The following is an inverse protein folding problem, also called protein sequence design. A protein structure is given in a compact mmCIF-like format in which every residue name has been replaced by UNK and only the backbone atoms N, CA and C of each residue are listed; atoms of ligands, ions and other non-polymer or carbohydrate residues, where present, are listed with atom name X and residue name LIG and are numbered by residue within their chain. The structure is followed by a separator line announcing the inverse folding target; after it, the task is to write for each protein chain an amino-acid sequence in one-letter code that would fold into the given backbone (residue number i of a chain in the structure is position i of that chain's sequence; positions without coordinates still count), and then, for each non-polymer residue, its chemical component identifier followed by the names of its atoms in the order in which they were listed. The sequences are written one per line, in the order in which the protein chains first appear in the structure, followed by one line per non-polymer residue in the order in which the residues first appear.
data_IF_386747481738
#
_entry.id   IF_386747481738
#
_cell.length_a   1.000
_cell.length_b   1.000
_cell.length_c   1.000
_cell.angle_alpha   90.00
_cell.angle_beta   90.00
_cell.angle_gamma   90.00
#
_symmetry.space_group_name_H-M   'P 1'
#
loop_
_entity.id
_entity.type
_entity.pdbx_description
1 polymer ?
#
# COMPACT_ATOMS: atom_id res chain seq x y z
N UNK A 1 -5.71 -7.34 -18.24
CA UNK A 1 -5.13 -8.47 -17.88
C UNK A 1 -3.75 -7.62 -17.80
N UNK A 2 -2.38 -7.00 -18.24
CA UNK A 2 -1.52 -7.07 -18.03
C UNK A 2 -1.35 -5.93 -16.78
N UNK A 3 -2.34 -5.02 -16.14
CA UNK A 3 -2.21 -4.59 -15.20
C UNK A 3 -2.87 -5.68 -13.78
N UNK A 4 -3.39 -6.31 -14.39
CA UNK A 4 -3.95 -7.13 -12.98
C UNK A 4 -2.71 -7.94 -12.67
N UNK A 5 -1.99 -8.23 -13.62
CA UNK A 5 -0.72 -9.64 -13.62
C UNK A 5 0.53 -8.61 -12.79
N UNK A 6 0.68 -7.66 -13.11
CA UNK A 6 1.56 -6.66 -12.89
C UNK A 6 1.32 -6.39 -11.24
N UNK A 7 0.33 -5.78 -10.50
CA UNK A 7 -0.44 -5.68 -9.46
C UNK A 7 -0.25 -7.29 -8.49
N UNK A 8 -0.70 -8.60 -8.99
CA UNK A 8 -0.56 -9.40 -8.18
C UNK A 8 0.74 -9.52 -7.93
N UNK A 9 1.29 -9.71 -9.13
CA UNK A 9 3.02 -10.12 -8.92
C UNK A 9 3.82 -9.10 -7.79
N UNK A 10 3.28 -7.41 -7.93
CA UNK A 10 4.31 -6.99 -7.31
C UNK A 10 3.72 -6.88 -5.75
N UNK A 11 2.31 -7.14 -5.78
CA UNK A 11 1.90 -7.18 -4.24
C UNK A 11 2.02 -8.12 -3.22
N UNK A 12 2.43 -10.03 -4.26
CA UNK A 12 3.23 -10.37 -3.65
C UNK A 12 4.95 -10.60 -3.56
N UNK A 13 5.09 -9.55 -3.32
CA UNK A 13 6.53 -9.26 -3.51
C UNK A 13 6.77 -9.16 -1.58
N UNK A 14 7.73 -10.05 -1.41
CA UNK A 14 7.98 -10.04 0.05
C UNK A 14 9.52 -10.11 0.35
N UNK A 15 10.20 -9.57 1.54
CA UNK A 15 11.52 -9.45 1.58
C UNK A 15 11.52 -10.19 3.24
N UNK A 16 11.82 -11.50 3.24
CA UNK A 16 12.04 -12.41 3.86
C UNK A 16 13.47 -12.49 4.96
N UNK A 17 13.49 -11.39 5.85
CA UNK A 17 14.42 -11.56 7.01
C UNK A 17 14.68 -12.42 7.66
N UNK A 18 16.45 -13.12 7.97
CA UNK A 18 16.07 -14.20 8.37
C UNK A 18 16.72 -13.67 9.71
N UNK A 19 15.43 -14.51 10.48
CA UNK A 19 15.98 -14.22 12.56
C UNK A 19 15.80 -15.74 12.53
N UNK A 20 16.97 -15.25 14.06
CA UNK A 20 17.45 -16.92 14.51
C UNK A 20 17.26 -16.43 16.34
N UNK A 21 16.45 -17.71 16.84
CA UNK A 21 15.99 -17.83 18.17
C UNK A 21 17.03 -18.44 19.22
N UNK A 22 17.45 -17.68 19.87
CA UNK A 22 18.56 -17.83 20.94
C UNK A 22 18.37 -18.97 21.57
N UNK A 23 17.21 -19.80 21.67
CA UNK A 23 16.42 -20.40 22.63
C UNK A 23 16.75 -22.04 22.05
N UNK A 24 16.82 -22.23 20.96
CA UNK A 24 16.97 -22.84 20.11
C UNK A 24 18.16 -23.95 20.18
N UNK A 25 18.71 -24.37 21.49
CA UNK A 25 19.46 -25.70 21.53
C UNK A 25 18.90 -26.60 22.49
N UNK A 26 18.10 -27.45 22.03
CA UNK A 26 17.76 -28.35 22.76
C UNK A 26 16.82 -29.52 21.70
N UNK A 27 17.79 -29.88 20.73
CA UNK A 27 17.78 -31.50 19.80
C UNK A 27 17.80 -30.54 18.48
N UNK A 28 18.93 -32.32 17.52
CA UNK A 28 19.08 -31.56 16.45
C UNK A 28 18.91 -31.94 15.39
N UNK A 29 16.96 -31.73 15.18
CA UNK A 29 15.97 -31.50 14.57
C UNK A 29 15.61 -30.12 14.19
N UNK A 30 15.72 -29.21 15.67
CA UNK A 30 15.36 -28.06 15.36
C UNK A 30 16.02 -26.92 14.51
N UNK A 31 17.70 -27.53 14.38
CA UNK A 31 18.18 -25.93 13.61
C UNK A 31 18.23 -25.54 12.21
N UNK A 32 17.12 -26.85 11.44
CA UNK A 32 16.98 -26.73 9.53
C UNK A 32 15.46 -25.71 9.25
N UNK A 33 14.85 -25.24 10.74
CA UNK A 33 13.39 -24.15 10.20
C UNK A 33 14.12 -22.90 10.70
N UNK A 34 14.65 -22.85 9.21
CA UNK A 34 14.58 -21.18 8.76
C UNK A 34 13.52 -19.95 8.47
N UNK A 35 13.85 -19.51 10.22
CA UNK A 35 12.61 -18.74 10.57
C UNK A 35 12.75 -17.32 10.16
N UNK A 36 11.82 -16.75 9.04
CA UNK A 36 11.99 -15.84 9.04
C UNK A 36 10.67 -14.40 9.26
N UNK A 37 11.42 -13.25 9.17
CA UNK A 37 10.12 -11.93 9.27
C UNK A 37 10.03 -11.72 7.97
N UNK A 38 9.00 -11.96 7.11
CA UNK A 38 8.61 -11.15 6.26
C UNK A 38 8.12 -9.86 6.27
N UNK A 39 8.84 -9.10 5.46
CA UNK A 39 8.00 -7.62 5.06
C UNK A 39 7.72 -7.67 3.89
N UNK A 40 6.53 -7.71 3.87
CA UNK A 40 5.95 -7.27 2.61
C UNK A 40 6.39 -5.35 1.57
N UNK A 41 6.44 -5.48 0.22
CA UNK A 41 6.91 -4.86 -0.25
C UNK A 41 5.31 -3.66 -0.14
N UNK A 42 4.12 -4.05 -0.19
CA UNK A 42 2.76 -3.66 -0.01
C UNK A 42 2.13 -3.72 1.34
N UNK A 43 2.39 -3.65 2.32
CA UNK A 43 2.05 -3.64 3.62
C UNK A 43 0.97 -2.54 3.55
N UNK A 44 1.31 -1.04 2.77
CA UNK A 44 -0.07 -0.47 2.84
C UNK A 44 -1.59 -1.16 2.39
N UNK A 45 -1.71 -2.00 1.27
CA UNK A 45 -2.47 -2.66 0.77
C UNK A 45 -3.25 -1.76 -0.42
N UNK A 46 -4.54 -1.29 -0.24
CA UNK A 46 -5.52 -0.67 -0.90
C UNK A 46 -5.87 0.76 -0.48
N UNK A 47 -5.41 0.77 0.95
CA UNK A 47 -5.66 2.18 1.90
C UNK A 47 -5.21 3.40 1.22
N UNK A 48 -4.16 3.31 0.96
CA UNK A 48 -3.09 5.01 0.20
C UNK A 48 -4.42 5.46 -0.86
N UNK A 49 -4.17 3.99 -2.15
CA UNK A 49 -4.89 4.19 -3.25
C UNK A 49 -6.56 5.21 -3.12
N UNK A 50 -7.16 4.47 -1.69
CA UNK A 50 -8.59 5.09 -1.43
C UNK A 50 -8.22 6.58 -0.91
N UNK A 51 -7.59 6.87 -0.12
CA UNK A 51 -7.38 8.49 0.00
C UNK A 51 -6.78 9.06 -0.47
N UNK A 52 -6.02 8.95 -1.87
CA UNK A 52 -6.07 9.36 -2.38
C UNK A 52 -7.17 9.83 -3.58
N UNK A 53 -7.89 8.63 -3.91
CA UNK A 53 -9.40 9.15 -4.60
C UNK A 53 -10.19 10.24 -3.77
N UNK A 54 -10.10 9.93 -2.74
CA UNK A 54 -11.15 10.73 -1.86
C UNK A 54 -10.59 12.43 -1.57
N UNK A 55 -9.62 12.57 -1.50
CA UNK A 55 -8.80 13.83 -1.28
C UNK A 55 -8.73 14.58 -3.00
N UNK A 56 -9.05 13.79 -4.20
CA UNK A 56 -9.03 14.55 -5.28
C UNK A 56 -10.29 14.65 -5.72
N UNK A 57 -11.00 13.62 -5.23
CA UNK A 57 -12.70 14.22 -5.84
C UNK A 57 -13.38 15.09 -4.69
N UNK A 58 -12.64 15.20 -3.40
CA UNK A 58 -13.80 16.00 -2.66
C UNK A 58 -13.76 17.70 -3.22
N UNK A 59 -12.71 17.99 -3.60
CA UNK A 59 -13.00 19.46 -4.33
C UNK A 59 -14.03 20.15 -5.43
N UNK A 60 -13.89 18.93 -6.15
CA UNK A 60 -14.94 19.18 -7.48
C UNK A 60 -16.43 18.84 -6.79
N UNK A 61 -16.35 18.05 -6.14
CA UNK A 61 -18.00 17.54 -5.56
C UNK A 61 -18.30 18.68 -4.66
N UNK A 62 -17.62 19.69 -3.71
CA UNK A 62 -17.96 20.79 -2.89
C UNK A 62 -18.38 21.81 -4.42
N UNK A 63 -17.42 22.16 -5.11
CA UNK A 63 -17.45 22.73 -6.11
C UNK A 63 -19.13 22.89 -7.11
N UNK A 64 -19.39 21.15 -7.78
CA UNK A 64 -20.51 21.42 -8.09
C UNK A 64 -21.98 21.79 -7.08
N UNK A 65 -22.11 21.62 -5.87
CA UNK A 65 -23.15 22.37 -5.32
C UNK A 65 -23.75 23.78 -5.66
N UNK A 66 -22.25 24.99 -5.83
CA UNK A 66 -21.86 26.30 -5.73
C UNK A 66 -22.04 26.31 -7.49
N UNK A 67 -21.79 25.36 -8.09
CA UNK A 67 -21.93 26.30 -9.96
C UNK A 67 -23.03 26.44 -10.45
N UNK A 68 -24.11 26.42 -10.22
CA UNK A 68 -25.48 26.95 -10.23
C UNK A 68 -25.80 28.02 -10.14
N UNK A 69 -24.76 28.83 -8.63
CA UNK A 69 -25.04 30.27 -8.96
C UNK A 69 -25.02 31.37 -9.63
N UNK A 70 -25.73 31.85 -10.10
CA UNK A 70 -25.18 33.37 -10.51
C UNK A 70 -24.20 34.64 -9.66
N UNK A 71 -22.50 34.19 -9.81
CA UNK A 71 -21.85 35.06 -8.76
C UNK A 71 -20.41 34.63 -8.99
N UNK A 72 -20.09 35.42 -8.57
CA UNK A 72 -18.11 35.04 -8.37
C UNK A 72 -18.12 34.19 -7.70
N UNK A 73 -19.07 33.29 -6.65
CA UNK A 73 -18.62 32.02 -5.96
C UNK A 73 -18.91 31.24 -6.94
N UNK A 74 -20.10 31.16 -8.06
CA UNK A 74 -19.67 30.31 -9.02
C UNK A 74 -18.96 30.26 -10.01
N UNK A 75 -18.48 31.16 -10.74
CA UNK A 75 -17.04 31.28 -11.33
C UNK A 75 -15.96 30.48 -10.63
N UNK A 76 -15.66 30.40 -9.31
CA UNK A 76 -14.64 30.13 -8.89
C UNK A 76 -14.76 28.11 -8.29
N UNK A 77 -15.99 28.22 -8.51
CA UNK A 77 -16.83 26.85 -8.29
C UNK A 77 -16.49 26.27 -9.78
N UNK A 78 -16.51 26.50 -10.70
CA UNK A 78 -16.19 26.58 -12.52
C UNK A 78 -15.15 26.13 -12.99
N UNK A 79 -14.19 27.06 -12.08
CA UNK A 79 -12.63 27.61 -12.25
C UNK A 79 -12.00 25.91 -11.60
N UNK A 80 -12.24 25.54 -10.57
CA UNK A 80 -12.24 24.71 -10.02
C UNK A 80 -12.37 23.17 -10.20
N UNK A 81 -13.55 23.12 -10.98
CA UNK A 81 -14.20 21.70 -11.64
C UNK A 81 -13.28 21.65 -12.98
N UNK A 82 -13.26 22.71 -13.30
CA UNK A 82 -11.84 22.63 -15.13
C UNK A 82 -10.61 22.48 -15.10
N UNK A 83 -10.42 23.12 -13.45
CA UNK A 83 -9.11 22.57 -12.98
C UNK A 83 -8.88 21.41 -12.75
N UNK A 84 -10.02 20.87 -11.89
CA UNK A 84 -9.88 19.30 -11.62
C UNK A 84 -10.50 18.29 -12.68
N UNK A 85 -10.44 18.47 -13.86
CA UNK A 85 -11.11 17.97 -15.04
C UNK A 85 -9.57 18.40 -16.16
N UNK A 86 -8.53 18.54 -15.48
CA UNK A 86 -7.24 18.70 -16.61
C UNK A 86 -6.75 17.35 -16.23
N UNK A 87 -6.99 16.34 -17.29
CA UNK A 87 -6.21 14.89 -17.32
C UNK A 87 -5.17 14.90 -16.50
N UNK A 88 -4.10 15.64 -17.07
CA UNK A 88 -2.49 15.84 -16.85
C UNK A 88 -2.31 15.85 -15.18
N UNK A 89 -3.21 17.13 -15.18
CA UNK A 89 -2.95 17.88 -13.57
C UNK A 89 -4.02 16.96 -12.67
N UNK A 90 -4.71 16.12 -13.12
CA UNK A 90 -5.37 14.94 -12.24
C UNK A 90 -4.44 13.39 -11.58
N UNK A 91 -3.79 13.61 -12.81
CA UNK A 91 -2.95 12.59 -12.76
C UNK A 91 -1.50 12.46 -12.45
N UNK A 92 -0.97 13.94 -12.16
CA UNK A 92 0.21 14.55 -11.47
C UNK A 92 -0.22 14.12 -10.28
N UNK A 93 -1.22 14.85 -10.10
CA UNK A 93 -1.98 15.26 -8.27
C UNK A 93 -2.05 14.32 -7.64
N UNK A 94 -2.84 12.97 -8.61
CA UNK A 94 -2.88 11.63 -7.85
C UNK A 94 -2.21 10.86 -7.48
N UNK A 95 -0.72 10.42 -8.59
CA UNK A 95 0.36 10.25 -8.79
C UNK A 95 1.05 10.39 -6.96
N UNK A 96 1.22 11.81 -6.89
CA UNK A 96 1.27 12.49 -5.76
C UNK A 96 1.27 12.39 -4.41
N UNK A 97 -0.28 11.71 -4.43
CA UNK A 97 -1.24 11.63 -3.44
C UNK A 97 -0.89 9.92 -3.14
N UNK A 98 -1.40 9.25 -4.03
CA UNK A 98 -0.88 7.97 -4.10
C UNK A 98 0.74 7.29 -3.73
N UNK A 99 1.43 7.97 -3.94
CA UNK A 99 3.12 8.18 -3.37
C UNK A 99 2.97 8.20 -1.87
N UNK A 100 2.73 9.95 -1.62
CA UNK A 100 2.26 10.20 -0.16
C UNK A 100 1.86 9.46 1.04
N UNK A 101 0.79 9.20 0.29
CA UNK A 101 -0.18 8.30 1.45
C UNK A 101 0.33 6.97 1.46
N UNK A 102 1.13 5.87 0.45
CA UNK A 102 1.32 4.64 0.49
C UNK A 102 3.18 4.76 1.71
N UNK A 103 4.01 5.76 1.78
CA UNK A 103 4.46 6.41 2.78
C UNK A 103 4.28 6.77 4.24
N UNK A 104 2.98 7.68 3.90
CA UNK A 104 2.55 8.17 5.68
C UNK A 104 1.78 6.75 5.87
N UNK A 105 0.75 5.91 5.35
CA UNK A 105 0.41 4.56 6.13
C UNK A 105 1.20 4.06 6.33
N UNK A 106 2.12 3.63 5.94
CA UNK A 106 3.69 2.57 5.92
C UNK A 106 3.69 2.86 7.04
N UNK A 107 4.22 4.23 7.42
CA UNK A 107 5.17 4.78 8.81
C UNK A 107 3.99 4.58 9.36
N UNK A 108 2.87 4.97 9.62
CA UNK A 108 1.71 4.85 11.21
C UNK A 108 1.82 3.47 11.53
N UNK A 109 1.58 2.31 10.42
CA UNK A 109 1.66 0.82 10.58
C UNK A 109 2.61 0.59 11.14
N UNK A 110 3.97 0.73 10.53
CA UNK A 110 5.03 0.17 10.24
C UNK A 110 5.66 0.77 12.02
N UNK A 111 6.13 0.33 13.12
CA UNK A 111 6.80 0.91 14.14
C UNK A 111 7.70 0.05 14.49
N UNK A 112 9.10 0.28 13.73
CA UNK A 112 10.30 -0.65 14.07
C UNK A 112 11.11 -0.57 14.92
N UNK A 113 10.90 0.52 16.47
CA UNK A 113 10.95 0.14 17.96
C UNK A 113 9.94 -0.66 18.46
N UNK A 114 9.02 -1.19 18.05
CA UNK A 114 8.08 -2.09 18.52
C UNK A 114 8.59 -3.30 18.05
N UNK A 115 8.90 -3.29 17.13
CA UNK A 115 9.05 -4.92 16.12
C UNK A 115 10.36 -5.38 17.08
N UNK A 116 11.49 -4.45 16.88
CA UNK A 116 12.92 -4.59 17.87
C UNK A 116 12.51 -4.93 19.38
N UNK A 117 11.82 -4.54 19.71
CA UNK A 117 11.26 -4.72 21.17
C UNK A 117 10.59 -5.89 21.33
N UNK A 118 9.97 -5.96 20.74
CA UNK A 118 8.81 -7.81 20.29
C UNK A 118 10.01 -8.70 19.97
N UNK A 119 11.13 -8.84 19.00
CA UNK A 119 11.78 -9.42 18.34
C UNK A 119 12.89 -9.87 20.06
N UNK A 120 12.98 -9.18 20.73
CA UNK A 120 13.83 -9.26 21.72
C UNK A 120 13.20 -9.74 22.46
N UNK A 121 11.94 -9.33 23.06
CA UNK A 121 11.28 -10.02 24.07
C UNK A 121 11.03 -11.77 23.80
N UNK A 122 10.63 -12.25 22.41
CA UNK A 122 10.47 -13.33 22.25
C UNK A 122 11.74 -13.88 21.68
N UNK A 123 13.15 -13.41 22.26
CA UNK A 123 14.82 -14.03 22.11
C UNK A 123 14.66 -14.24 20.77
N UNK A 124 14.26 -13.56 19.59
CA UNK A 124 14.70 -13.64 18.64
C UNK A 124 15.46 -12.34 18.03
N UNK A 125 16.39 -12.79 17.43
CA UNK A 125 17.62 -11.33 17.11
C UNK A 125 17.70 -11.61 15.05
N UNK A 126 17.98 -11.07 14.63
CA UNK A 126 18.12 -10.44 12.80
C UNK A 126 19.95 -11.28 13.01
N UNK A 127 20.00 -11.89 11.74
CA UNK A 127 21.64 -12.53 11.61
C UNK A 127 22.25 -11.39 11.26
N UNK A 128 23.49 -10.90 12.11
CA UNK A 128 24.44 -9.80 12.27
C UNK A 128 23.93 -8.72 12.59
N UNK A 129 23.27 -8.47 13.51
CA UNK A 129 22.80 -7.63 13.92
C UNK A 129 22.02 -7.24 15.40
N UNK A 130 22.84 -6.67 16.52
CA UNK A 130 22.82 -6.53 17.63
C UNK A 130 21.02 -6.13 18.05
N UNK A 131 20.88 -6.96 19.31
CA UNK A 131 19.12 -7.15 19.51
C UNK A 131 19.12 -5.11 19.88
N UNK A 132 17.78 -4.97 19.75
CA UNK A 132 17.36 -3.36 20.54
C UNK A 132 17.95 -2.67 19.33
N UNK A 133 18.53 -1.39 19.59
CA UNK A 133 18.31 -0.04 18.78
C UNK A 133 19.40 -0.17 17.02
N UNK A 134 19.76 -1.36 17.26
CA UNK A 134 20.45 -1.65 15.83
C UNK A 134 19.73 -2.70 15.13
N UNK A 135 19.05 -3.11 15.77
CA UNK A 135 17.35 -4.43 14.80
C UNK A 135 16.75 -3.28 14.41
N UNK A 136 16.05 -2.01 15.30
CA UNK A 136 15.21 -0.77 14.85
C UNK A 136 15.80 -0.24 13.47
N UNK A 137 16.95 0.36 13.78
CA UNK A 137 17.53 0.94 12.50
C UNK A 137 17.46 0.19 11.44
N UNK A 138 17.74 -1.20 11.61
CA UNK A 138 18.18 -2.01 10.59
C UNK A 138 16.75 -2.28 9.75
N UNK A 139 16.12 -2.55 10.61
CA UNK A 139 14.65 -2.89 10.18
C UNK A 139 13.78 -1.29 9.37
N UNK A 140 14.24 0.07 10.34
CA UNK A 140 13.40 0.92 8.73
C UNK A 140 14.53 1.85 7.97
N UNK A 141 15.66 0.91 7.52
CA UNK A 141 16.69 1.36 6.48
C UNK A 141 15.55 0.31 5.56
N UNK A 142 15.47 -0.98 5.96
CA UNK A 142 15.24 -1.60 4.52
C UNK A 142 13.67 -1.43 4.29
N UNK A 143 13.03 -1.35 5.59
CA UNK A 143 11.53 -0.79 5.57
C UNK A 143 11.07 0.32 4.48
N UNK A 144 12.11 1.72 4.56
CA UNK A 144 12.06 2.99 3.73
C UNK A 144 12.98 2.64 2.36
N UNK A 145 13.30 1.77 1.96
CA UNK A 145 14.20 1.10 0.78
C UNK A 145 12.94 0.57 0.16
N UNK A 146 11.87 -0.76 0.86
CA UNK A 146 10.83 -1.10 0.53
C UNK A 146 9.48 -0.35 -0.31
N UNK A 147 9.29 0.62 1.09
CA UNK A 147 7.83 1.57 0.90
C UNK A 147 8.13 2.30 -0.31
N UNK A 148 9.75 3.36 -0.77
CA UNK A 148 9.81 3.76 -1.67
C UNK A 148 9.56 3.27 -2.93
N UNK A 149 10.46 1.99 -3.25
CA UNK A 149 9.56 0.96 -4.50
C UNK A 149 8.34 0.60 -4.34
N UNK A 150 7.99 0.33 -3.36
CA UNK A 150 6.72 0.04 -3.78
C UNK A 150 5.60 0.83 -3.49
N UNK A 151 5.57 2.03 -3.06
CA UNK A 151 5.07 3.84 -3.35
C UNK A 151 4.91 3.76 -4.68
N UNK A 152 6.35 3.85 -5.30
CA UNK A 152 6.19 3.66 -7.09
C UNK A 152 5.69 3.32 -8.07
N UNK A 153 5.82 2.14 -7.88
CA UNK A 153 4.87 1.19 -8.55
C UNK A 153 3.48 1.20 -8.01
N UNK A 154 2.76 1.57 -6.71
CA UNK A 154 1.70 1.82 -6.49
C UNK A 154 1.17 2.68 -7.27
N UNK A 155 1.42 3.90 -7.27
CA UNK A 155 1.49 5.49 -8.08
C UNK A 155 1.33 5.08 -9.20
N UNK A 156 2.61 4.49 -9.71
CA UNK A 156 2.71 4.15 -11.52
C UNK A 156 1.19 3.30 -12.02
N UNK A 157 0.84 2.36 -11.07
CA UNK A 157 -0.82 1.81 -11.38
C UNK A 157 -1.59 2.15 -11.53
N UNK A 158 -1.76 3.01 -10.61
CA UNK A 158 -2.71 4.18 -9.94
C UNK A 158 -2.92 5.06 -10.98
N UNK A 159 -2.06 5.38 -12.03
CA UNK A 159 -2.70 6.48 -12.95
C UNK A 159 -2.27 5.62 -14.39
N UNK A 160 -1.63 4.13 -14.71
CA UNK A 160 -2.06 3.95 -16.00
C UNK A 160 -3.14 4.00 -16.63
N UNK A 161 -4.57 3.52 -16.15
CA UNK A 161 -5.66 3.82 -16.41
C UNK A 161 -6.14 5.41 -17.16
N UNK A 162 -5.57 6.40 -15.99
CA UNK A 162 -5.70 7.24 -17.11
C UNK A 162 -4.43 7.76 -18.23
N UNK A 163 -3.75 7.05 -18.31
CA UNK A 163 -2.84 7.33 -19.45
C UNK A 163 -3.05 6.43 -20.60
N UNK A 164 -4.06 5.36 -20.50
CA UNK A 164 -4.50 4.98 -21.31
C UNK A 164 -5.63 5.42 -22.11
N UNK A 165 -6.80 6.30 -21.45
CA UNK A 165 -7.91 7.04 -21.55
C UNK A 165 -7.26 8.03 -22.49
N UNK A 166 -6.19 8.47 -22.07
CA UNK A 166 -5.31 9.55 -22.78
C UNK A 166 -5.25 9.37 -24.29
N UNK A 167 -4.72 8.12 -24.62
CA UNK A 167 -4.48 7.37 -25.88
C UNK A 167 -5.83 6.94 -26.75
N UNK A 168 -6.73 6.12 -25.94
CA UNK A 168 -8.08 6.14 -26.77
C UNK A 168 -9.07 6.73 -26.36
N UNK A 169 -9.05 7.70 -26.18
CA UNK A 169 -9.88 8.62 -25.71
C UNK A 169 -11.09 8.50 -25.49
N UNK A 170 -11.37 7.04 -25.15
CA UNK A 170 -12.92 6.48 -24.20
C UNK A 170 -12.60 7.06 -22.41
N UNK A 171 -13.65 7.55 -22.26
CA UNK A 171 -14.10 7.74 -21.02
C UNK A 171 -14.53 6.77 -19.92
N UNK A 172 -15.15 5.80 -20.85
CA UNK A 172 -15.28 4.49 -20.27
C UNK A 172 -14.18 3.91 -19.28
N UNK A 173 -13.14 3.86 -19.99
CA UNK A 173 -11.98 3.10 -19.26
C UNK A 173 -11.43 4.22 -17.99
N UNK A 174 -11.91 5.46 -17.61
CA UNK A 174 -11.25 6.33 -16.54
C UNK A 174 -11.80 5.58 -15.42
N UNK A 175 -13.20 5.85 -15.08
CA UNK A 175 -13.92 5.35 -14.08
C UNK A 175 -13.82 3.88 -13.63
N UNK A 176 -13.95 3.17 -15.02
CA UNK A 176 -13.96 1.96 -15.27
C UNK A 176 -12.74 1.05 -14.28
N UNK A 177 -11.48 1.93 -14.54
CA UNK A 177 -10.13 1.42 -14.70
C UNK A 177 -9.74 1.36 -13.33
N UNK A 178 -9.92 2.67 -12.40
CA UNK A 178 -9.62 2.90 -10.94
C UNK A 178 -10.37 1.88 -9.98
N UNK A 179 -11.66 1.80 -10.38
CA UNK A 179 -12.50 1.07 -9.62
C UNK A 179 -12.78 -0.08 -10.05
N UNK A 180 -12.01 -0.84 -10.55
CA UNK A 180 -11.87 -2.32 -11.59
C UNK A 180 -9.96 -2.38 -10.92
N UNK A 181 -9.49 -1.49 -10.46
CA UNK A 181 -8.30 -1.67 -9.50
C UNK A 181 -8.67 -1.93 -8.12
N UNK A 182 -9.57 -0.84 -7.73
CA UNK A 182 -9.89 -1.18 -6.20
C UNK A 182 -10.73 -2.20 -6.32
N UNK A 183 -12.13 -3.23 -6.67
CA UNK A 183 -12.15 -3.96 -6.56
C UNK A 183 -11.58 -5.59 -6.80
N UNK A 184 -10.50 -5.18 -7.67
CA UNK A 184 -9.74 -6.73 -7.70
C UNK A 184 -9.09 -6.15 -6.56
N UNK A 185 -7.93 -5.37 -6.23
CA UNK A 185 -7.40 -5.40 -4.80
C UNK A 185 -7.87 -5.69 -3.68
N UNK A 186 -9.39 -5.22 -3.35
CA UNK A 186 -10.28 -5.38 -2.03
C UNK A 186 -10.75 -7.21 -2.07
N UNK A 187 -11.25 -7.72 -3.53
CA UNK A 187 -11.10 -8.63 -3.28
C UNK A 187 -10.04 -9.65 -2.64
N UNK A 188 -8.91 -9.46 -3.57
CA UNK A 188 -7.63 -10.29 -2.89
C UNK A 188 -6.94 -9.85 -1.58
N UNK A 189 -7.50 -9.05 -0.97
CA UNK A 189 -7.40 -8.36 0.41
C UNK A 189 -8.25 -9.08 1.27
N UNK A 190 -9.65 -9.46 0.96
CA UNK A 190 -10.88 -9.80 1.94
C UNK A 190 -10.43 -11.81 1.81
N UNK A 191 -10.05 -11.67 0.22
CA UNK A 191 -9.51 -13.19 0.14
C UNK A 191 -8.81 -14.15 0.93
N UNK A 192 -7.27 -12.99 1.76
CA UNK A 192 -6.81 -13.16 2.61
C UNK A 192 -6.74 -13.40 3.88
N UNK A 193 -7.70 -11.75 4.37
CA UNK A 193 -7.95 -12.11 5.31
C UNK A 193 -9.25 -13.27 5.84
N UNK A 194 -10.23 -13.85 4.80
CA UNK A 194 -10.66 -14.98 4.92
C UNK A 194 -9.59 -16.61 5.18
N UNK A 195 -8.42 -16.19 4.60
CA UNK A 195 -8.21 -17.25 4.86
C UNK A 195 -7.06 -17.30 5.93
N UNK A 196 -6.27 -16.23 6.78
CA UNK A 196 -5.79 -16.44 7.47
C UNK A 196 -6.70 -16.47 8.91
N UNK A 197 -8.21 -15.99 8.78
CA UNK A 197 -9.06 -16.87 9.96
C UNK A 197 -9.08 -18.28 9.96
N UNK A 198 -9.31 -18.93 8.58
CA UNK A 198 -9.55 -20.14 8.45
C UNK A 198 -8.28 -21.23 9.18
N UNK A 199 -7.20 -20.70 8.45
CA UNK A 199 -5.67 -20.80 8.97
C UNK A 199 -5.73 -21.10 10.66
N UNK A 200 -6.11 -19.66 11.46
CA UNK A 200 -5.92 -20.09 13.04
C UNK A 200 -7.23 -21.29 13.10
N UNK A 201 -8.63 -21.35 12.65
CA UNK A 201 -9.42 -21.91 13.13
C UNK A 201 -9.04 -23.76 13.01
N UNK A 202 -8.26 -23.90 11.83
CA UNK A 202 -7.66 -25.21 11.98
C UNK A 202 -6.70 -25.48 13.02
N UNK A 203 -6.22 -24.35 13.67
CA UNK A 203 -4.98 -24.33 14.09
C UNK A 203 -5.77 -24.76 15.81
N UNK A 204 -6.77 -24.14 15.79
CA UNK A 204 -7.84 -24.64 17.25
C UNK A 204 -7.95 -26.16 17.10
N UNK A 205 -8.21 -26.89 16.06
CA UNK A 205 -8.88 -27.78 15.79
C UNK A 205 -7.93 -29.22 16.18
N UNK A 206 -6.64 -28.98 15.81
CA UNK A 206 -5.69 -29.94 16.37
C UNK A 206 -4.93 -29.56 17.49
#
# INVERSE_FOLDING_TARGET
MLTIVGVVYITEGQRNIPITYARQVRGRAAANMKNHLPLRLNMAGVIPIIFAVSVVLFPPMIAQFFSNNPGTGGAIARAIITFFNNQLYYGLLYFILVFGFTYFYTAIIFRPDKMAENLQRQGAFIANVRPGKQTEEYLGKVMNRLVFSGALFLALIAVLPLIVQAFTHSQVLAVGGVSLLIVVSVAIEMAKQIQAQLTMHEYDRI
#
